data_IF_892771853789
#
_entry.id   IF_892771853789
#
_cell.length_a   1.000
_cell.length_b   1.000
_cell.length_c   1.000
_cell.angle_alpha   90.00
_cell.angle_beta   90.00
_cell.angle_gamma   90.00
#
_symmetry.space_group_name_H-M   'P 1'
#
loop_
_entity.id
_entity.type
_entity.pdbx_description
1 polymer ?
#
# COMPACT_ATOMS: atom_id res chain seq x y z
N UNK A 1 -16.67 -15.94 1.88
CA UNK A 1 -17.28 -16.09 2.72
C UNK A 1 -17.07 -16.02 4.39
N UNK A 2 -16.46 -16.83 4.90
CA UNK A 2 -16.08 -16.70 6.59
C UNK A 2 -16.16 -14.71 7.12
N UNK A 3 -15.26 -13.92 6.22
CA UNK A 3 -15.67 -12.74 6.69
C UNK A 3 -16.68 -11.73 6.33
N UNK A 4 -17.42 -12.29 5.21
CA UNK A 4 -18.94 -11.58 4.83
C UNK A 4 -19.90 -12.14 6.22
N UNK A 5 -19.85 -13.87 6.56
CA UNK A 5 -20.78 -13.80 7.69
C UNK A 5 -20.22 -13.56 8.39
N UNK A 6 -19.17 -12.81 9.44
CA UNK A 6 -18.72 -12.04 10.49
C UNK A 6 -18.98 -10.89 10.04
N UNK A 7 -19.72 -10.28 9.27
CA UNK A 7 -20.21 -8.86 9.41
C UNK A 7 -19.55 -7.53 8.74
N UNK A 8 -18.11 -8.52 8.42
CA UNK A 8 -16.83 -7.54 7.73
C UNK A 8 -17.56 -6.95 6.30
N UNK A 9 -17.48 -5.77 6.17
CA UNK A 9 -18.00 -5.23 5.02
C UNK A 9 -16.56 -5.17 3.49
N UNK A 10 -15.80 -4.71 3.57
CA UNK A 10 -14.43 -4.92 2.74
C UNK A 10 -13.34 -5.60 3.47
N UNK A 11 -12.80 -6.58 3.03
CA UNK A 11 -11.06 -6.50 2.86
C UNK A 11 -10.15 -6.33 1.46
N UNK A 12 -8.88 -5.99 2.85
CA UNK A 12 -7.69 -5.12 2.11
C UNK A 12 -7.11 -5.97 2.17
N UNK A 13 -6.65 -6.95 2.39
CA UNK A 13 -5.82 -7.87 2.50
C UNK A 13 -4.90 -8.46 1.10
N UNK A 14 -5.43 -8.06 0.44
CA UNK A 14 -4.59 -8.79 -1.28
C UNK A 14 -3.60 -7.41 -2.04
N UNK A 15 -2.99 -8.36 -2.21
CA UNK A 15 -1.43 -7.73 -2.80
C UNK A 15 -1.46 -8.15 -4.24
N UNK A 16 -2.22 -8.09 -4.97
CA UNK A 16 -2.23 -8.50 -6.47
C UNK A 16 -0.86 -8.65 -7.29
N UNK A 17 0.40 -8.74 -6.62
CA UNK A 17 1.62 -8.85 -7.09
C UNK A 17 1.83 -10.72 -7.04
N UNK A 18 3.29 -10.73 -7.83
CA UNK A 18 3.62 -12.31 -7.19
C UNK A 18 5.04 -12.07 -6.34
N UNK A 19 5.26 -12.22 -4.87
CA UNK A 19 6.02 -12.46 -4.02
C UNK A 19 6.73 -13.74 -3.99
N UNK A 20 7.89 -14.18 -4.67
CA UNK A 20 8.20 -15.62 -4.25
C UNK A 20 8.51 -15.70 -3.06
N UNK A 21 7.91 -17.08 -3.16
CA UNK A 21 8.51 -17.82 -2.08
C UNK A 21 7.16 -17.69 -0.91
N UNK A 22 6.32 -16.57 -1.26
CA UNK A 22 5.37 -16.56 -0.45
C UNK A 22 3.70 -16.50 -0.99
N UNK A 23 3.42 -15.82 -2.42
CA UNK A 23 2.52 -16.25 -3.07
C UNK A 23 2.54 -15.34 -4.45
N UNK A 24 1.85 -16.08 -5.21
CA UNK A 24 1.25 -15.39 -6.65
C UNK A 24 -0.30 -15.45 -6.84
N UNK A 25 -0.05 -13.76 -6.94
CA UNK A 25 -1.63 -13.50 -7.10
C UNK A 25 -1.72 -12.14 -8.28
N UNK A 26 -0.92 -12.92 -9.50
CA UNK A 26 -0.91 -12.23 -10.73
C UNK A 26 -2.49 -11.84 -11.24
N UNK A 27 -3.15 -13.05 -10.83
CA UNK A 27 -4.42 -13.70 -11.24
C UNK A 27 -5.41 -12.35 -10.66
N UNK A 28 -5.29 -11.48 -9.32
CA UNK A 28 -6.05 -10.97 -8.42
C UNK A 28 -6.18 -9.32 -8.82
N UNK A 29 -7.98 -9.22 -9.10
CA UNK A 29 -7.89 -7.94 -9.52
C UNK A 29 -6.97 -6.69 -8.89
N UNK A 30 -6.87 -5.76 -9.76
CA UNK A 30 -6.45 -4.52 -9.39
C UNK A 30 -7.03 -3.24 -8.40
N UNK A 31 -7.94 -3.48 -8.97
CA UNK A 31 -9.14 -2.48 -8.69
C UNK A 31 -10.24 -3.08 -7.54
N UNK A 32 -11.17 -2.01 -7.00
CA UNK A 32 -12.06 -2.16 -6.54
C UNK A 32 -13.16 -3.22 -6.82
N UNK A 33 -13.47 -4.35 -6.45
CA UNK A 33 -14.13 -5.83 -7.07
C UNK A 33 -15.31 -5.96 -5.68
N UNK A 34 -16.07 -6.76 -6.38
CA UNK A 34 -16.88 -7.55 -5.12
C UNK A 34 -16.86 -9.07 -5.36
N UNK A 35 -16.88 -10.12 -4.09
CA UNK A 35 -16.58 -11.58 -4.08
C UNK A 35 -17.15 -11.82 -2.76
N UNK A 36 -18.68 -12.51 -3.19
CA UNK A 36 -18.81 -13.46 -2.11
C UNK A 36 -19.90 -12.45 -1.31
N UNK A 37 -20.37 -11.40 -1.67
CA UNK A 37 -20.98 -10.30 -0.92
C UNK A 37 -19.94 -9.06 -0.25
N UNK A 38 -18.52 -9.25 -0.17
CA UNK A 38 -17.39 -8.61 0.27
C UNK A 38 -17.06 -7.76 -0.71
N UNK A 39 -16.70 -6.35 -0.59
CA UNK A 39 -16.03 -5.40 -1.37
C UNK A 39 -14.20 -5.87 -1.06
N UNK A 40 -13.59 -6.10 -2.51
CA UNK A 40 -12.66 -6.13 -2.19
C UNK A 40 -11.42 -4.86 -2.42
N UNK A 41 -10.40 -4.59 -1.61
CA UNK A 41 -9.99 -3.47 -2.05
C UNK A 41 -8.63 -3.65 -1.88
N UNK A 42 -7.93 -4.08 -2.92
CA UNK A 42 -6.45 -4.65 -3.20
C UNK A 42 -5.43 -3.17 -2.88
N UNK A 43 -4.32 -3.60 -2.17
CA UNK A 43 -3.08 -2.65 -1.83
C UNK A 43 -2.58 -2.48 -3.65
N UNK A 44 -2.45 -1.06 -3.84
CA UNK A 44 -1.81 -0.74 -4.90
C UNK A 44 -0.98 -1.18 -5.47
N UNK A 45 -0.55 -1.72 -6.69
CA UNK A 45 0.73 -2.05 -7.59
C UNK A 45 0.54 -0.99 -8.80
N UNK A 46 1.84 -1.35 -9.13
CA UNK A 46 1.98 -0.54 -10.55
C UNK A 46 1.40 -1.03 -11.53
N UNK A 47 0.94 -0.30 -12.99
CA UNK A 47 1.12 -0.99 -14.09
C UNK A 47 2.22 -1.04 -15.02
N UNK A 48 2.52 -1.14 -15.57
CA UNK A 48 1.85 -2.55 -16.11
C UNK A 48 2.59 -3.82 -15.17
N UNK A 49 3.67 -3.63 -14.75
CA UNK A 49 4.84 -4.85 -13.95
C UNK A 49 4.44 -4.97 -12.33
N UNK A 50 3.39 -4.34 -12.17
CA UNK A 50 2.62 -5.20 -10.77
C UNK A 50 3.60 -4.90 -9.55
N UNK A 51 4.45 -3.88 -9.76
CA UNK A 51 5.13 -3.36 -8.52
C UNK A 51 4.47 -3.10 -7.11
N UNK A 52 4.48 -4.19 -6.08
CA UNK A 52 3.50 -3.04 -4.43
C UNK A 52 3.93 -1.89 -4.56
N UNK A 53 2.85 -1.16 -4.04
CA UNK A 53 3.30 -0.15 -3.34
C UNK A 53 2.77 0.42 -1.95
N UNK A 54 3.54 -0.27 -1.36
CA UNK A 54 3.50 -0.48 0.30
C UNK A 54 4.76 0.02 1.13
N UNK A 55 5.02 0.01 2.06
CA UNK A 55 6.18 0.30 2.94
C UNK A 55 7.43 -0.24 2.38
N UNK A 56 7.63 -1.54 2.27
CA UNK A 56 8.93 -1.54 1.51
C UNK A 56 9.24 -1.26 0.68
N UNK A 57 8.67 -0.78 -0.63
CA UNK A 57 8.96 -0.50 -1.68
C UNK A 57 9.22 1.47 -1.49
N UNK A 58 8.24 2.23 -0.45
CA UNK A 58 8.97 2.91 -0.25
C UNK A 58 10.44 2.90 0.06
N UNK A 59 10.36 2.04 1.25
CA UNK A 59 11.63 1.97 2.21
C UNK A 59 12.93 1.68 0.92
N UNK A 60 12.93 0.75 0.31
CA UNK A 60 14.29 0.68 -0.65
C UNK A 60 14.23 1.11 -1.86
N UNK A 61 13.14 1.93 -2.85
CA UNK A 61 13.22 2.79 -3.93
C UNK A 61 13.58 4.12 -3.61
N UNK A 62 14.29 4.86 -4.66
CA UNK A 62 14.27 6.55 -4.63
C UNK A 62 12.70 7.03 -5.15
N UNK A 63 12.45 8.01 -3.91
CA UNK A 63 11.32 8.96 -3.91
C UNK A 63 10.78 8.79 -5.96
N UNK A 64 11.53 9.36 -6.63
CA UNK A 64 10.56 10.05 -8.12
C UNK A 64 10.44 8.13 -8.39
N UNK A 65 11.72 6.96 -8.06
CA UNK A 65 10.87 6.41 -8.84
C UNK A 65 9.44 5.44 -8.30
N UNK A 66 9.46 5.58 -7.20
CA UNK A 66 8.01 5.66 -6.26
C UNK A 66 6.76 6.13 -6.82
N UNK A 67 7.28 7.94 -6.84
CA UNK A 67 6.23 8.35 -7.51
C UNK A 67 5.64 8.20 -9.06
N UNK A 68 6.64 8.16 -10.07
CA UNK A 68 6.43 7.14 -10.69
C UNK A 68 5.41 6.03 -11.05
N UNK A 69 5.74 5.08 -9.99
CA UNK A 69 4.87 3.80 -10.06
C UNK A 69 3.76 4.10 -9.32
N UNK A 70 3.48 5.11 -8.31
CA UNK A 70 1.90 5.96 -7.30
C UNK A 70 1.51 6.62 -8.82
N UNK A 71 1.91 7.31 -10.00
CA UNK A 71 0.85 7.67 -11.23
C UNK A 71 0.69 7.17 -11.68
N UNK A 72 1.09 5.74 -11.98
CA UNK A 72 0.62 4.64 -13.16
C UNK A 72 -0.35 3.75 -12.43
N UNK A 73 -0.06 3.65 -11.09
CA UNK A 73 -1.45 3.50 -10.55
C UNK A 73 -2.68 4.11 -10.49
N UNK A 74 -2.51 5.45 -9.99
CA UNK A 74 -3.44 6.29 -9.98
C UNK A 74 -4.36 6.41 -11.62
N UNK A 75 -3.69 6.33 -12.57
CA UNK A 75 -4.04 6.11 -13.99
C UNK A 75 -4.52 5.50 -14.53
N UNK A 76 -4.33 3.89 -13.99
CA UNK A 76 -5.14 2.62 -14.44
C UNK A 76 -6.88 3.03 -12.94
N UNK A 77 -6.34 3.22 -11.79
CA UNK A 77 -7.40 2.40 -10.61
C UNK A 77 -8.37 3.88 -10.36
N UNK A 78 -7.60 4.84 -10.16
CA UNK A 78 -8.29 6.37 -9.93
C UNK A 78 -7.97 6.87 -8.67
N UNK A 79 -7.11 5.46 -7.50
CA UNK A 79 -7.06 5.69 -6.41
C UNK A 79 -5.47 5.05 -6.08
N UNK A 80 -5.05 5.40 -4.50
CA UNK A 80 -3.77 4.63 -4.06
C UNK A 80 -4.46 4.03 -3.11
N UNK A 81 -4.32 3.14 -2.45
CA UNK A 81 -4.60 2.25 -1.20
C UNK A 81 -3.05 1.81 -0.37
N UNK A 82 -2.38 2.44 0.02
CA UNK A 82 -0.78 1.97 0.44
C UNK A 82 -1.19 2.03 2.14
N UNK A 83 -0.42 1.00 2.51
CA UNK A 83 -0.06 0.68 3.99
C UNK A 83 1.56 0.84 4.27
N UNK A 84 1.31 1.69 5.59
CA UNK A 84 2.53 1.37 6.27
C UNK A 84 2.34 1.06 7.87
N UNK A 85 3.31 0.79 8.59
CA UNK A 85 2.84 0.42 10.02
C UNK A 85 4.18 1.29 11.07
N UNK A 86 3.34 1.65 12.09
CA UNK A 86 4.14 3.00 13.21
C UNK A 86 5.22 2.70 13.38
N UNK A 87 5.64 1.47 13.57
CA UNK A 87 7.39 1.01 13.81
C UNK A 87 8.09 1.20 12.46
N UNK A 88 7.80 1.54 11.28
CA UNK A 88 8.66 2.09 10.35
C UNK A 88 8.92 3.31 10.40
N UNK A 89 8.53 4.39 11.00
CA UNK A 89 8.80 5.10 11.39
C UNK A 89 9.70 5.79 12.84
N UNK A 90 10.31 4.61 13.43
CA UNK A 90 11.31 4.35 14.54
C UNK A 90 12.60 4.07 14.03
N UNK A 91 13.57 4.51 14.57
CA UNK A 91 14.92 4.56 13.87
C UNK A 91 15.04 3.45 14.78
N UNK A 92 14.39 2.76 15.93
CA UNK A 92 14.74 1.45 16.66
C UNK A 92 14.26 0.14 15.77
N UNK A 93 13.68 0.32 14.38
CA UNK A 93 13.79 -0.74 13.85
C UNK A 93 15.08 -1.17 13.50
N UNK A 94 16.18 -0.47 13.23
CA UNK A 94 17.42 -0.46 13.01
C UNK A 94 18.31 -1.65 13.76
N UNK A 95 17.90 -1.92 15.30
CA UNK A 95 18.15 -2.24 16.41
C UNK A 95 18.52 -3.57 15.91
N UNK A 96 19.65 -4.60 15.82
CA UNK A 96 19.54 -5.98 15.66
C UNK A 96 18.58 -6.94 16.63
N UNK A 97 18.00 -6.38 17.67
CA UNK A 97 16.90 -7.21 18.79
C UNK A 97 15.74 -7.19 17.75
N UNK A 98 15.57 -6.76 16.63
CA UNK A 98 14.41 -6.90 15.61
C UNK A 98 14.21 -7.41 14.51
N UNK A 99 15.66 -8.52 14.32
CA UNK A 99 15.98 -9.38 13.11
C UNK A 99 15.46 -9.28 11.52
N UNK A 100 15.46 -7.50 11.47
CA UNK A 100 14.83 -6.80 10.41
C UNK A 100 16.20 -7.18 9.75
N UNK A 101 16.39 -7.45 7.68
CA UNK A 101 17.39 -6.88 7.44
C UNK A 101 17.22 -5.45 7.24
N UNK A 102 18.94 -5.04 7.20
CA UNK A 102 19.69 -3.47 7.15
C UNK A 102 18.85 -3.63 5.69
N UNK A 103 18.54 -3.74 4.54
CA UNK A 103 18.47 -3.17 3.53
C UNK A 103 16.56 -2.61 4.03
N UNK A 104 15.83 -3.52 4.73
CA UNK A 104 14.78 -2.85 4.55
C UNK A 104 14.21 -1.53 5.52
N UNK A 105 15.24 -1.79 6.48
CA UNK A 105 15.62 -1.14 7.54
C UNK A 105 16.28 0.10 7.32
N UNK A 106 17.48 0.92 6.51
CA UNK A 106 18.60 1.94 6.50
C UNK A 106 17.52 3.14 6.26
N UNK A 107 15.94 3.00 5.70
CA UNK A 107 15.72 4.16 5.60
C UNK A 107 14.53 4.70 6.87
N UNK A 108 14.50 3.80 8.21
CA UNK A 108 13.67 3.46 8.76
C UNK A 108 13.56 5.43 9.92
N UNK A 109 12.69 5.77 10.34
CA UNK A 109 12.93 6.69 11.39
C UNK A 109 12.65 8.38 10.74
N UNK A 110 13.74 9.17 10.76
CA UNK A 110 13.47 10.58 10.15
C UNK A 110 13.53 10.45 8.82
N UNK A 111 14.14 9.65 8.62
CA UNK A 111 14.60 9.54 6.80
C UNK A 111 13.41 8.82 6.21
N UNK A 112 12.66 8.09 6.33
CA UNK A 112 11.20 7.29 6.19
C UNK A 112 10.22 8.54 5.95
N UNK A 113 10.27 9.20 7.28
CA UNK A 113 9.23 10.05 7.69
C UNK A 113 9.20 11.08 6.76
N UNK A 114 10.63 11.86 6.35
CA UNK A 114 10.52 12.81 5.51
C UNK A 114 10.24 12.73 4.10
N UNK A 115 10.94 11.52 3.22
CA UNK A 115 10.09 10.69 2.42
C UNK A 115 8.81 10.54 1.92
N UNK A 116 8.44 10.03 3.46
CA UNK A 116 6.32 10.00 2.91
C UNK A 116 5.78 11.42 3.10
N UNK A 117 6.35 12.37 4.23
CA UNK A 117 5.52 13.84 4.07
C UNK A 117 5.43 14.28 2.70
N UNK A 118 6.76 14.15 2.15
CA UNK A 118 7.27 14.10 0.86
C UNK A 118 6.63 13.35 -0.12
N UNK A 119 6.11 12.20 -0.32
CA UNK A 119 5.13 11.78 -0.69
C UNK A 119 3.54 12.45 -0.96
N UNK A 120 3.48 12.86 0.00
CA UNK A 120 1.75 13.12 1.01
C UNK A 120 1.36 14.41 -0.12
N UNK A 121 2.23 15.34 0.11
CA UNK A 121 2.70 16.79 -0.41
C UNK A 121 2.46 16.83 -1.79
N UNK A 122 3.44 15.71 -2.53
CA UNK A 122 2.99 15.38 -3.56
C UNK A 122 1.78 14.91 -4.59
N UNK A 123 1.17 14.17 -3.69
CA UNK A 123 -0.37 13.59 -3.94
C UNK A 123 -1.25 14.57 -3.59
N UNK A 124 -0.66 15.64 -2.90
CA UNK A 124 -1.80 16.87 -2.51
C UNK A 124 -1.71 17.69 -3.65
N UNK A 125 -0.48 18.09 -4.54
CA UNK A 125 -0.43 18.89 -4.82
C UNK A 125 -1.25 18.69 -6.60
N UNK A 126 -1.09 17.40 -6.76
CA UNK A 126 -2.12 16.52 -7.86
C UNK A 126 -3.57 16.49 -7.22
N UNK A 127 -4.17 17.26 -6.71
CA UNK A 127 -5.25 17.23 -5.93
C UNK A 127 -5.98 15.98 -5.84
N UNK A 128 -5.25 15.26 -5.27
CA UNK A 128 -5.39 13.65 -4.34
C UNK A 128 -6.39 14.36 -3.18
N UNK A 129 -7.21 13.70 -2.82
CA UNK A 129 -8.20 13.92 -1.32
C UNK A 129 -7.33 12.28 -1.06
N UNK A 130 -7.71 12.73 0.34
CA UNK A 130 -7.31 11.52 1.74
C UNK A 130 -8.57 11.27 2.03
N UNK A 131 -8.99 9.88 2.05
CA UNK A 131 -9.90 9.66 2.63
C UNK A 131 -9.51 8.01 3.30
N UNK A 132 -10.61 8.06 4.63
CA UNK A 132 -10.73 6.69 5.06
C UNK A 132 -10.84 5.82 4.26
N UNK A 133 -10.76 4.53 4.72
CA UNK A 133 -11.27 3.14 3.09
C UNK A 133 -12.91 3.29 3.36
N UNK A 134 -13.67 3.57 4.31
CA UNK A 134 -14.73 3.85 4.62
C UNK A 134 -14.92 4.65 3.76
N UNK A 135 -15.29 5.64 3.62
CA UNK A 135 -15.64 7.06 2.93
C UNK A 135 -15.35 6.32 1.78
N UNK A 136 -14.07 6.08 1.14
CA UNK A 136 -13.82 6.03 -0.36
C UNK A 136 -15.02 4.72 -0.54
N UNK A 137 -15.15 3.77 0.32
CA UNK A 137 -15.85 2.80 -0.49
C UNK A 137 -17.64 2.90 -0.27
N UNK A 138 -17.55 4.07 0.40
CA UNK A 138 -19.13 4.48 0.83
C UNK A 138 -19.66 3.91 1.67
N UNK A 139 -19.06 2.84 3.03
CA UNK A 139 -19.44 1.77 3.74
C UNK A 139 -20.04 2.62 4.92
N UNK A 140 -20.57 4.00 4.99
CA UNK A 140 -20.48 5.10 5.99
C UNK A 140 -21.59 4.56 6.70
N UNK A 141 -22.43 3.91 7.18
CA UNK A 141 -23.41 2.96 7.91
C UNK A 141 -23.05 1.64 8.27
#
# INVERSE_FOLDING_TARGET
AALAAAGYRYNSSINPTWIPTRYNNLRAPCSVSREEGLTIYPVSVSAPFRVPLFWISLHVMPLPLYKLLCRSALRRDGHLNLYFHPWEFSARLREPAFGVPGYLTHCSGTDLQRKFIRLLEWLKARGCRFLTTREYLGCDE
#
